data_IF_294828414256
#
_entry.id   IF_294828414256
#
_cell.length_a   1.000
_cell.length_b   1.000
_cell.length_c   1.000
_cell.angle_alpha   90.00
_cell.angle_beta   90.00
_cell.angle_gamma   90.00
#
_symmetry.space_group_name_H-M   'P 1'
#
loop_
_entity.id
_entity.type
_entity.pdbx_description
1 polymer ?
#
# COMPACT_ATOMS: atom_id res chain seq x y z
N UNK A 1 -16.41 -53.78 -6.35
CA UNK A 1 -14.82 -53.00 -6.92
C UNK A 1 -15.53 -51.57 -7.66
N UNK A 2 -14.81 -50.68 -7.28
CA UNK A 2 -14.51 -49.83 -8.39
C UNK A 2 -15.94 -48.58 -9.10
N UNK A 3 -15.67 -47.57 -9.07
CA UNK A 3 -15.10 -46.75 -8.71
C UNK A 3 -15.68 -44.73 -8.97
N UNK A 4 -15.83 -44.69 -7.46
CA UNK A 4 -16.87 -43.19 -7.52
C UNK A 4 -15.85 -42.29 -8.63
N UNK A 5 -16.55 -41.11 -9.26
CA UNK A 5 -16.05 -40.66 -10.44
C UNK A 5 -16.40 -39.23 -9.64
N UNK A 6 -15.21 -38.90 -8.41
CA UNK A 6 -14.81 -37.94 -8.15
C UNK A 6 -14.61 -36.66 -9.51
N UNK A 7 -15.57 -35.97 -9.84
CA UNK A 7 -15.60 -34.64 -10.44
C UNK A 7 -15.04 -33.61 -10.14
N UNK A 8 -13.36 -33.87 -10.43
CA UNK A 8 -12.56 -32.55 -9.82
C UNK A 8 -13.54 -31.46 -10.48
N UNK A 9 -13.82 -30.89 -10.20
CA UNK A 9 -13.89 -29.18 -10.71
C UNK A 9 -12.30 -28.05 -10.95
N UNK A 10 -12.55 -28.35 -12.08
CA UNK A 10 -11.69 -27.56 -12.18
C UNK A 10 -11.54 -25.91 -12.72
N UNK A 11 -11.10 -25.55 -11.57
CA UNK A 11 -11.43 -24.24 -11.23
C UNK A 11 -10.48 -23.77 -12.20
N UNK A 12 -11.07 -23.53 -13.31
CA UNK A 12 -10.36 -22.99 -14.13
C UNK A 12 -10.55 -21.07 -14.14
N UNK A 13 -9.37 -20.63 -12.84
CA UNK A 13 -9.24 -19.47 -13.43
C UNK A 13 -8.71 -18.84 -14.69
N UNK A 14 -10.49 -18.02 -15.05
CA UNK A 14 -10.13 -17.32 -15.88
C UNK A 14 -9.00 -16.20 -15.70
N UNK A 15 -8.03 -16.31 -15.59
CA UNK A 15 -7.38 -15.07 -15.22
C UNK A 15 -7.88 -14.10 -16.76
N UNK A 16 -8.73 -12.65 -16.28
CA UNK A 16 -8.65 -11.87 -17.22
C UNK A 16 -7.67 -11.56 -18.22
N UNK A 17 -7.49 -11.14 -19.57
CA UNK A 17 -6.86 -10.68 -20.13
C UNK A 17 -5.95 -9.29 -19.98
N UNK A 18 -4.50 -9.85 -19.80
CA UNK A 18 -3.89 -8.64 -19.06
C UNK A 18 -4.57 -6.82 -19.31
N UNK A 19 -4.35 -6.25 -18.57
CA UNK A 19 -4.65 -4.53 -19.01
C UNK A 19 -3.88 -4.26 -20.20
N UNK A 20 -4.99 -3.49 -21.30
CA UNK A 20 -4.22 -2.68 -22.49
C UNK A 20 -4.04 -1.87 -22.37
N UNK A 21 -3.31 -0.73 -22.06
CA UNK A 21 -2.96 0.83 -22.24
C UNK A 21 -2.42 1.47 -23.08
N UNK A 22 -3.07 2.74 -23.61
CA UNK A 22 -3.16 3.53 -25.14
C UNK A 22 -1.58 4.32 -24.75
N UNK A 23 -1.47 5.06 -23.50
CA UNK A 23 -0.78 6.00 -23.15
C UNK A 23 0.06 5.81 -22.10
N UNK A 24 1.14 6.38 -21.32
CA UNK A 24 2.11 6.70 -20.58
C UNK A 24 0.55 7.64 -19.24
N UNK A 25 -0.22 8.26 -19.65
CA UNK A 25 -1.58 8.77 -18.78
C UNK A 25 -2.26 7.53 -18.09
N UNK A 26 -2.46 6.56 -18.81
CA UNK A 26 -3.34 5.64 -18.81
C UNK A 26 -2.74 4.86 -17.63
N UNK A 27 -1.42 4.36 -18.17
CA UNK A 27 -0.77 3.88 -17.00
C UNK A 27 0.24 4.61 -15.65
N UNK A 28 0.13 6.05 -15.61
CA UNK A 28 0.26 6.55 -14.29
C UNK A 28 -1.67 6.42 -13.65
N UNK A 29 -2.16 6.51 -14.03
CA UNK A 29 -3.82 6.09 -13.63
C UNK A 29 -3.78 4.92 -12.95
N UNK A 30 -2.93 3.67 -13.76
CA UNK A 30 -2.84 2.29 -13.10
C UNK A 30 -2.01 2.69 -11.72
N UNK A 31 -0.98 2.92 -11.90
CA UNK A 31 0.19 2.73 -11.05
C UNK A 31 -0.51 3.84 -9.83
N UNK A 32 -1.30 4.93 -9.94
CA UNK A 32 -1.80 5.03 -8.59
C UNK A 32 -2.77 4.29 -7.54
N UNK A 33 -3.68 3.00 -8.28
CA UNK A 33 -4.15 1.99 -8.17
C UNK A 33 -3.28 0.66 -7.86
N UNK A 34 -2.67 0.26 -8.31
CA UNK A 34 -1.89 -0.82 -8.29
C UNK A 34 0.00 -0.60 -8.38
N UNK A 35 0.30 -1.83 -7.67
CA UNK A 35 -0.02 -2.37 -7.00
C UNK A 35 -0.70 -2.65 -5.62
N UNK A 36 -1.08 -1.62 -4.84
CA UNK A 36 -0.69 -1.10 -3.67
C UNK A 36 -2.96 -1.76 -3.39
N UNK A 37 -3.99 -1.71 -4.14
CA UNK A 37 -5.48 -2.26 -4.27
C UNK A 37 -4.86 -3.69 -4.24
N UNK A 38 -4.02 -4.32 -5.03
CA UNK A 38 -4.06 -5.72 -5.18
C UNK A 38 -3.45 -6.31 -3.76
N UNK A 39 -2.51 -5.68 -2.89
CA UNK A 39 -2.42 -5.64 -1.33
C UNK A 39 -3.17 -5.76 -0.42
N UNK A 40 -4.60 -4.75 -0.92
CA UNK A 40 -5.29 -4.70 0.40
C UNK A 40 -6.43 -5.53 -0.02
N UNK A 41 -6.55 -6.26 -1.70
CA UNK A 41 -7.27 -7.61 -1.49
C UNK A 41 -7.05 -8.94 -1.07
N UNK A 42 -5.81 -9.00 -0.95
CA UNK A 42 -4.39 -9.79 -0.44
C UNK A 42 -4.89 -9.76 1.33
N UNK A 43 -4.79 -8.78 1.63
CA UNK A 43 -4.89 -8.14 3.00
C UNK A 43 -6.41 -8.43 3.80
N UNK A 44 -7.30 -8.03 3.16
CA UNK A 44 -8.89 -8.56 3.12
C UNK A 44 -8.93 -9.86 3.01
N UNK A 45 -8.33 -10.77 2.32
CA UNK A 45 -8.43 -12.32 2.06
C UNK A 45 -7.92 -12.94 3.34
N UNK A 46 -7.06 -12.41 3.90
CA UNK A 46 -5.93 -13.24 4.90
C UNK A 46 -6.43 -13.05 6.04
N UNK A 47 -8.03 -11.95 6.42
CA UNK A 47 -8.33 -11.44 7.65
C UNK A 47 -9.67 -12.56 7.03
N UNK A 48 -10.75 -12.52 5.63
CA UNK A 48 -11.74 -13.90 5.78
C UNK A 48 -11.14 -15.00 5.96
N UNK A 49 -10.43 -15.28 5.26
CA UNK A 49 -9.94 -16.79 5.31
C UNK A 49 -9.29 -17.55 6.73
N UNK A 50 -8.58 -16.24 7.28
CA UNK A 50 -7.86 -16.57 8.69
C UNK A 50 -9.33 -17.07 9.95
N UNK A 51 -10.42 -17.18 9.29
CA UNK A 51 -11.74 -17.54 10.22
C UNK A 51 -11.48 -18.97 10.00
N UNK A 52 -11.18 -19.84 9.10
CA UNK A 52 -11.73 -21.32 9.20
C UNK A 52 -10.24 -22.19 9.62
N UNK A 53 -9.15 -21.57 10.29
CA UNK A 53 -8.31 -22.32 10.75
C UNK A 53 -6.98 -20.97 10.68
N UNK A 54 -6.11 -21.95 12.15
CA UNK A 54 -4.98 -21.41 12.22
C UNK A 54 -3.80 -21.49 11.10
N UNK A 55 -3.94 -22.30 10.70
CA UNK A 55 -3.12 -22.88 9.65
C UNK A 55 -3.67 -21.94 8.38
N UNK A 56 -4.36 -21.70 7.65
CA UNK A 56 -5.00 -21.50 6.96
C UNK A 56 -4.59 -20.06 7.16
N UNK A 57 -4.76 -19.33 8.14
CA UNK A 57 -3.90 -17.74 8.92
C UNK A 57 -2.78 -17.78 8.52
N UNK A 58 -1.95 -18.74 9.03
CA UNK A 58 -0.45 -18.36 8.90
C UNK A 58 0.06 -18.64 7.97
N UNK A 59 -0.45 -19.59 6.72
CA UNK A 59 -0.41 -19.50 5.42
C UNK A 59 -0.49 -18.36 4.47
N UNK A 60 -1.85 -17.48 4.88
CA UNK A 60 -1.97 -16.39 4.26
C UNK A 60 -1.23 -15.49 4.63
N UNK A 61 -1.09 -15.13 6.22
CA UNK A 61 0.33 -14.00 6.35
C UNK A 61 1.49 -14.30 6.17
N UNK A 62 1.65 -15.61 5.85
CA UNK A 62 3.17 -15.81 4.86
C UNK A 62 3.45 -15.26 3.23
N UNK A 63 2.00 -15.61 2.71
CA UNK A 63 2.26 -15.57 1.34
C UNK A 63 2.46 -13.81 1.11
N UNK A 64 1.13 -13.08 1.93
CA UNK A 64 1.37 -11.56 1.69
C UNK A 64 2.74 -11.23 2.02
N UNK A 65 2.76 -11.14 3.02
CA UNK A 65 4.22 -11.22 3.45
C UNK A 65 5.15 -11.30 2.29
N UNK A 66 5.31 -12.33 1.51
CA UNK A 66 6.72 -12.87 0.59
C UNK A 66 5.81 -11.75 -1.01
N UNK A 67 4.83 -11.71 -0.53
CA UNK A 67 4.18 -10.68 -2.13
C UNK A 67 4.40 -9.37 -1.87
N UNK A 68 4.63 -8.78 -0.26
CA UNK A 68 4.79 -7.18 -0.23
C UNK A 68 6.33 -7.14 -0.19
N UNK A 69 7.31 -8.70 -0.20
CA UNK A 69 8.68 -8.27 0.01
C UNK A 69 9.02 -8.21 -1.79
N UNK A 70 8.35 -8.97 -2.28
CA UNK A 70 8.77 -9.08 -3.95
C UNK A 70 8.15 -7.84 -4.49
N UNK A 71 6.94 -7.18 -4.12
CA UNK A 71 6.66 -5.51 -4.56
C UNK A 71 7.28 -4.50 -4.61
N UNK A 72 7.98 -4.52 -2.58
CA UNK A 72 8.27 -3.61 -2.20
C UNK A 72 9.15 -2.17 -2.98
N UNK A 73 9.21 -2.15 -4.02
CA UNK A 73 9.83 -1.30 -5.10
C UNK A 73 8.39 -0.04 -5.99
N UNK A 74 7.72 -1.79 -6.81
CA UNK A 74 6.66 -0.86 -7.27
C UNK A 74 5.13 -0.66 -5.94
N UNK A 75 5.31 -0.47 -5.29
CA UNK A 75 4.66 -0.16 -4.00
C UNK A 75 5.19 1.39 -3.62
N UNK A 76 6.33 1.29 -3.23
CA UNK A 76 7.13 2.81 -3.03
C UNK A 76 7.22 3.38 -4.31
N UNK A 77 6.89 2.97 -6.03
CA UNK A 77 6.44 3.98 -6.70
C UNK A 77 5.71 3.89 -7.29
N UNK A 78 4.19 3.66 -6.63
CA UNK A 78 2.87 3.54 -6.57
C UNK A 78 3.19 4.61 -6.03
N UNK A 79 3.52 4.92 -4.28
CA UNK A 79 3.52 6.36 -4.02
C UNK A 79 4.05 7.42 -4.36
N UNK A 80 4.71 7.47 -5.02
CA UNK A 80 5.94 8.78 -5.87
C UNK A 80 4.86 8.90 -6.87
N UNK A 81 4.49 8.32 -7.56
CA UNK A 81 3.44 8.35 -8.79
C UNK A 81 2.69 9.16 -8.33
N UNK A 82 1.54 8.55 -7.55
CA UNK A 82 0.43 9.27 -6.62
C UNK A 82 0.51 11.02 -5.99
N UNK A 83 1.98 10.97 -5.26
CA UNK A 83 2.32 12.53 -5.11
C UNK A 83 2.95 13.42 -6.13
N UNK A 84 3.82 12.45 -7.24
CA UNK A 84 3.88 13.38 -8.89
C UNK A 84 2.58 13.62 -9.09
N UNK A 85 1.59 12.69 -9.43
CA UNK A 85 0.18 13.47 -9.87
C UNK A 85 -0.90 14.51 -8.94
N UNK A 86 -0.70 14.28 -7.69
CA UNK A 86 -1.20 15.24 -6.77
C UNK A 86 -0.54 16.34 -6.54
N UNK A 87 0.65 16.49 -6.89
CA UNK A 87 1.11 17.46 -6.83
C UNK A 87 1.35 18.32 -8.54
N UNK A 88 0.83 18.06 -9.95
CA UNK A 88 0.40 18.73 -10.67
C UNK A 88 -0.87 19.24 -10.76
N UNK A 89 -1.78 19.51 -9.51
CA UNK A 89 -2.76 19.68 -9.39
C UNK A 89 -2.79 21.12 -8.13
N UNK A 90 -2.36 22.23 -9.65
CA UNK A 90 -2.57 23.92 -8.82
C UNK A 90 -3.54 24.21 -8.27
N UNK A 91 -4.76 24.10 -9.06
CA UNK A 91 -5.92 24.13 -8.33
C UNK A 91 -6.53 23.01 -7.08
N UNK A 92 -6.95 23.62 -5.76
CA UNK A 92 -7.11 23.31 -5.12
C UNK A 92 -8.59 22.49 -5.36
N UNK A 93 -9.69 23.11 -6.26
CA UNK A 93 -10.57 21.93 -6.09
C UNK A 93 -10.61 20.87 -6.78
N UNK A 94 -9.57 20.59 -8.08
CA UNK A 94 -8.97 19.51 -8.65
C UNK A 94 -7.91 18.97 -7.50
N UNK A 95 -7.19 19.42 -6.72
CA UNK A 95 -6.64 18.65 -6.04
C UNK A 95 -7.44 18.14 -4.67
N UNK A 96 -8.70 19.03 -4.45
CA UNK A 96 -9.47 17.85 -3.30
C UNK A 96 -10.32 16.61 -4.14
N UNK A 97 -10.67 16.93 -5.24
CA UNK A 97 -10.83 16.01 -5.88
C UNK A 97 -10.10 15.01 -6.42
N UNK A 98 -8.88 14.84 -6.62
CA UNK A 98 -7.91 13.88 -6.34
C UNK A 98 -8.00 13.50 -5.30
N UNK A 99 -7.54 14.03 -4.02
CA UNK A 99 -7.68 13.57 -3.05
C UNK A 99 -8.96 12.90 -2.41
N UNK A 100 -10.23 13.12 -2.88
CA UNK A 100 -11.51 12.56 -2.84
C UNK A 100 -11.33 11.13 -3.23
N UNK A 101 -11.12 10.83 -4.90
CA UNK A 101 -10.47 9.75 -5.53
C UNK A 101 -9.80 8.31 -4.76
N UNK A 102 -8.94 9.35 -4.75
CA UNK A 102 -8.05 8.54 -3.52
C UNK A 102 -8.62 7.69 -2.56
N UNK A 103 -9.17 8.30 -1.69
CA UNK A 103 -9.72 8.26 -0.48
C UNK A 103 -11.25 7.49 -1.02
N UNK A 104 -11.77 7.55 -1.87
CA UNK A 104 -13.39 6.57 -2.18
C UNK A 104 -13.09 5.83 -3.24
N UNK A 105 -12.92 5.89 -4.22
CA UNK A 105 -12.93 5.23 -5.66
C UNK A 105 -12.36 4.02 -5.57
N UNK A 106 -11.00 4.29 -5.10
CA UNK A 106 -9.84 3.40 -5.08
C UNK A 106 -10.03 1.97 -3.94
N UNK A 107 -10.99 2.45 -3.07
CA UNK A 107 -10.69 1.60 -1.73
C UNK A 107 -12.27 0.50 -2.02
N UNK A 108 -13.37 1.42 -3.00
CA UNK A 108 -14.43 0.58 -3.54
C UNK A 108 -14.42 -0.36 -4.87
N UNK A 109 -13.06 -0.14 -5.36
CA UNK A 109 -12.54 -0.76 -6.71
C UNK A 109 -11.94 -2.03 -5.65
N UNK A 110 -11.22 -1.55 -4.82
CA UNK A 110 -10.84 -3.03 -3.71
C UNK A 110 -11.88 -3.67 -3.40
N UNK A 111 -12.61 -2.94 -2.98
CA UNK A 111 -13.98 -3.92 -2.69
C UNK A 111 -14.98 -4.77 -3.48
N UNK A 112 -14.80 -3.86 -4.70
CA UNK A 112 -15.60 -4.77 -5.69
C UNK A 112 -14.36 -6.33 -6.20
N UNK A 113 -13.25 -5.94 -5.93
CA UNK A 113 -12.35 -7.02 -6.22
C UNK A 113 -12.38 -8.29 -5.57
N UNK A 114 -12.37 -7.77 -4.17
CA UNK A 114 -12.36 -8.78 -2.86
C UNK A 114 -13.86 -9.21 -2.64
N UNK A 115 -14.95 -8.97 -3.04
CA UNK A 115 -16.28 -9.15 -2.98
C UNK A 115 -16.73 -10.19 -3.83
N UNK A 116 -15.43 -10.36 -5.06
CA UNK A 116 -15.40 -11.94 -5.91
C UNK A 116 -14.60 -13.17 -5.11
N UNK A 117 -14.02 -13.00 -4.79
CA UNK A 117 -12.87 -13.62 -3.76
C UNK A 117 -13.87 -14.29 -2.92
N UNK A 118 -14.60 -13.07 -2.15
CA UNK A 118 -14.94 -13.49 -0.76
C UNK A 118 -16.65 -14.55 -0.94
N UNK A 119 -17.32 -13.84 -2.30
CA UNK A 119 -18.47 -14.53 -2.76
C UNK A 119 -18.23 -16.68 -2.72
N UNK A 120 -16.87 -16.73 -3.61
CA UNK A 120 -16.88 -17.71 -3.93
C UNK A 120 -16.14 -18.79 -2.89
N UNK A 121 -15.57 -18.28 -1.66
CA UNK A 121 -15.07 -18.68 -0.63
C UNK A 121 -16.70 -18.82 0.81
N UNK A 122 -17.87 -18.01 0.58
CA UNK A 122 -19.00 -17.91 1.23
C UNK A 122 -19.71 -19.08 0.68
N UNK A 123 -20.13 -19.62 -0.87
CA UNK A 123 -20.61 -20.51 -1.33
C UNK A 123 -20.34 -21.73 -1.43
N UNK A 124 -18.73 -22.01 -0.54
CA UNK A 124 -19.03 -23.41 -0.23
C UNK A 124 -19.97 -24.03 1.14
N UNK A 125 -19.78 -24.84 0.82
CA UNK A 125 -20.82 -25.38 1.81
C UNK A 125 -20.50 -26.34 3.12
N UNK A 126 -19.04 -26.42 3.15
CA UNK A 126 -18.35 -26.62 4.65
C UNK A 126 -17.50 -25.79 4.99
N UNK A 127 -16.82 -25.51 6.45
CA UNK A 127 -15.88 -25.14 6.63
C UNK A 127 -14.31 -25.44 6.03
N UNK A 128 -14.36 -26.94 5.69
CA UNK A 128 -13.19 -27.57 5.17
C UNK A 128 -13.00 -26.79 3.11
N UNK A 129 -14.02 -27.23 2.75
CA UNK A 129 -13.99 -26.73 1.64
C UNK A 129 -13.22 -25.08 1.63
N UNK A 130 -13.97 -24.50 2.39
CA UNK A 130 -13.79 -22.92 2.51
C UNK A 130 -12.27 -22.90 2.95
N UNK A 131 -11.81 -23.22 3.99
CA UNK A 131 -9.66 -23.53 3.97
C UNK A 131 -9.67 -23.99 3.22
N UNK A 132 -9.88 -25.27 2.11
CA UNK A 132 -9.51 -25.38 1.11
C UNK A 132 -9.22 -24.41 -0.41
N UNK A 133 -10.16 -24.06 -0.66
CA UNK A 133 -10.31 -22.83 -1.37
C UNK A 133 -9.49 -21.50 -0.87
N UNK A 134 -9.17 -20.97 0.41
CA UNK A 134 -8.50 -20.23 0.95
C UNK A 134 -6.74 -20.58 0.68
N UNK A 135 -6.91 -21.67 1.43
CA UNK A 135 -5.28 -21.89 1.10
C UNK A 135 -5.02 -22.27 -0.48
N UNK A 136 -5.63 -22.81 -1.94
CA UNK A 136 -6.02 -22.51 -2.93
C UNK A 136 -5.59 -21.23 -3.22
N UNK A 137 -5.90 -19.92 -3.09
CA UNK A 137 -5.48 -18.79 -2.89
C UNK A 137 -4.43 -18.09 -2.71
N UNK A 138 -3.99 -18.39 -1.57
CA UNK A 138 -2.62 -18.52 -0.78
C UNK A 138 -1.65 -18.96 -1.42
N UNK A 139 -1.88 -20.50 -2.34
CA UNK A 139 -0.58 -21.07 -3.06
C UNK A 139 -0.72 -20.17 -4.45
N UNK A 140 -1.93 -19.71 -5.07
CA UNK A 140 -1.68 -18.98 -5.94
C UNK A 140 -0.94 -17.44 -6.17
N UNK A 141 -0.92 -16.72 -4.79
CA UNK A 141 0.14 -16.04 -4.29
C UNK A 141 0.75 -16.16 -4.58
N UNK A 142 2.44 -17.73 -3.65
CA UNK A 142 2.85 -18.57 -3.47
C UNK A 142 3.85 -18.26 -5.02
N UNK A 143 2.73 -18.77 -6.13
CA UNK A 143 3.12 -19.44 -7.54
C UNK A 143 2.84 -18.11 -8.08
N UNK A 144 2.81 -16.64 -7.57
CA UNK A 144 3.23 -15.50 -8.52
C UNK A 144 1.99 -15.09 -9.31
N UNK A 145 0.72 -15.63 -9.28
CA UNK A 145 -0.38 -15.03 -10.00
C UNK A 145 -0.61 -13.87 -9.44
N UNK A 146 -0.65 -13.04 -8.33
CA UNK A 146 -0.87 -12.13 -8.28
C UNK A 146 0.06 -11.51 -8.19
N UNK A 147 1.30 -11.66 -8.77
CA UNK A 147 2.53 -10.74 -9.16
C UNK A 147 2.09 -9.44 -10.31
N UNK A 148 2.75 -8.65 -10.32
CA UNK A 148 2.81 -7.22 -11.27
C UNK A 148 3.19 -7.77 -12.42
N UNK A 149 4.29 -8.47 -12.47
CA UNK A 149 4.83 -9.10 -13.81
C UNK A 149 4.23 -9.86 -14.51
N UNK A 150 2.90 -10.72 -13.76
CA UNK A 150 2.16 -11.83 -14.31
C UNK A 150 0.81 -11.40 -14.88
N UNK A 151 0.29 -10.23 -13.95
CA UNK A 151 -1.07 -9.62 -13.50
C UNK A 151 -1.62 -8.72 -14.56
N UNK A 152 -0.23 -7.73 -15.08
CA UNK A 152 -0.43 -6.18 -15.64
C UNK A 152 1.40 -6.32 -15.98
N UNK A 153 1.68 -7.17 -16.85
CA UNK A 153 3.37 -6.86 -17.48
C UNK A 153 3.51 -5.25 -17.90
N UNK A 154 2.77 -4.57 -18.57
CA UNK A 154 2.91 -3.54 -19.19
C UNK A 154 2.97 -2.53 -17.75
N UNK A 155 2.30 -2.35 -16.60
CA UNK A 155 2.41 -2.01 -15.70
C UNK A 155 3.77 -1.83 -14.84
N UNK A 156 3.83 -3.38 -15.11
CA UNK A 156 5.30 -3.75 -14.52
C UNK A 156 6.24 -3.19 -15.03
N UNK A 157 6.37 -3.12 -16.21
CA UNK A 157 7.65 -2.44 -17.10
C UNK A 157 7.43 -1.16 -17.26
N UNK A 158 6.48 -0.28 -17.09
CA UNK A 158 6.37 1.12 -16.84
C UNK A 158 7.12 1.29 -15.19
N UNK A 159 7.06 1.19 -14.47
CA UNK A 159 7.78 0.55 -13.01
C UNK A 159 9.03 0.62 -13.24
N UNK A 160 9.51 -0.32 -13.57
CA UNK A 160 11.28 -0.46 -14.02
C UNK A 160 11.63 0.37 -14.45
N UNK A 161 11.29 0.61 -15.96
CA UNK A 161 11.67 1.97 -16.46
C UNK A 161 11.84 3.24 -15.60
N UNK A 162 10.45 3.16 -14.29
CA UNK A 162 10.88 4.73 -13.62
C UNK A 162 12.20 4.27 -12.56
N UNK A 163 11.94 3.16 -11.92
CA UNK A 163 12.82 2.76 -10.80
C UNK A 163 14.51 2.68 -11.74
N UNK A 164 14.72 2.37 -12.85
CA UNK A 164 16.17 2.33 -14.03
C UNK A 164 16.23 3.81 -13.78
N UNK A 165 15.26 4.65 -14.61
CA UNK A 165 16.02 5.65 -14.15
C UNK A 165 16.21 6.59 -13.47
N UNK A 166 15.48 6.65 -11.70
CA UNK A 166 16.21 6.94 -10.82
C UNK A 166 17.37 6.49 -10.41
N UNK A 167 17.25 5.50 -10.41
CA UNK A 167 19.23 4.51 -9.89
C UNK A 167 20.10 5.10 -10.26
N UNK A 168 20.17 5.30 -11.72
CA UNK A 168 20.92 5.89 -13.17
C UNK A 168 21.66 7.33 -12.45
N UNK A 169 20.02 8.12 -12.15
CA UNK A 169 20.17 9.65 -11.87
C UNK A 169 20.88 9.99 -10.59
N UNK A 170 20.24 8.81 -9.35
CA UNK A 170 21.41 9.18 -8.29
C UNK A 170 22.57 8.98 -8.49
N UNK A 171 23.37 7.93 -9.55
CA UNK A 171 24.66 7.54 -9.82
C UNK A 171 25.49 8.43 -10.18
N UNK A 172 24.64 9.79 -10.91
CA UNK A 172 25.37 11.19 -11.77
C UNK A 172 26.04 12.45 -10.40
N UNK A 173 25.14 12.13 -9.28
CA UNK A 173 25.42 13.65 -8.41
C UNK A 173 26.56 13.04 -7.51
N UNK A 174 27.18 12.26 -7.28
CA UNK A 174 28.35 11.77 -6.27
C UNK A 174 29.35 12.23 -7.05
N UNK A 175 29.69 13.40 -7.98
CA UNK A 175 30.76 12.96 -8.94
C UNK A 175 31.57 14.92 -8.58
N UNK A 176 30.71 15.33 -8.20
CA UNK A 176 30.90 17.06 -7.87
C UNK A 176 31.32 17.61 -6.34
N UNK A 177 32.48 17.07 -5.82
CA UNK A 177 32.81 18.01 -4.65
C UNK A 177 34.51 17.74 -4.72
N UNK A 178 35.09 18.51 -5.36
CA UNK A 178 36.48 18.49 -5.51
C UNK A 178 37.37 19.42 -5.42
N UNK A 179 37.66 20.38 -4.78
CA UNK A 179 38.58 21.82 -4.88
C UNK A 179 37.21 22.94 -4.55
N UNK A 180 37.62 23.54 -3.10
CA UNK A 180 38.73 24.13 -2.94
C UNK A 180 39.09 24.30 -1.53
N UNK A 181 40.34 24.10 -0.50
CA UNK A 181 40.17 24.50 0.58
C UNK A 181 41.35 25.79 0.77
N UNK A 182 40.39 27.21 1.30
CA UNK A 182 41.32 28.15 1.31
C UNK A 182 40.63 29.00 2.15
N UNK A 183 40.56 29.15 3.98
CA UNK A 183 42.10 29.59 4.26
C UNK A 183 42.41 30.56 5.61
N UNK A 184 42.09 30.39 6.47
CA UNK A 184 42.44 31.92 7.48
C UNK A 184 41.56 31.20 8.62
N UNK A 185 42.42 31.71 9.68
CA UNK A 185 41.62 31.71 10.88
C UNK A 185 41.89 33.00 11.76
N UNK A 186 41.37 33.45 13.32
CA UNK A 186 41.37 34.39 13.59
C UNK A 186 40.07 34.91 14.19
N UNK A 187 39.90 36.01 15.67
CA UNK A 187 40.24 35.54 16.55
C UNK A 187 38.99 36.26 17.99
N UNK A 188 38.97 35.94 19.18
CA UNK A 188 38.43 36.29 20.05
C UNK A 188 38.55 38.24 20.33
N UNK A 189 37.82 39.18 20.77
CA UNK A 189 37.58 39.47 22.40
C UNK A 189 36.42 40.82 21.90
N UNK A 190 35.71 40.68 23.40
CA UNK A 190 34.89 41.71 23.38
C UNK A 190 33.77 41.67 24.70
N UNK A 191 34.00 42.07 25.65
CA UNK A 191 33.05 41.33 27.12
C UNK A 191 31.96 42.88 27.61
N UNK A 192 30.71 42.93 27.85
CA UNK A 192 30.10 43.24 29.21
C UNK A 192 28.92 43.34 28.65
N UNK A 193 27.65 42.39 29.77
CA UNK A 193 27.65 42.66 31.40
C UNK A 193 26.43 43.58 31.78
N UNK A 194 25.00 43.11 31.68
CA UNK A 194 24.55 43.34 32.88
C UNK A 194 23.07 42.54 32.54
N UNK A 195 22.61 41.66 33.40
CA UNK A 195 21.61 41.92 34.87
C UNK A 195 20.43 42.14 34.77
N UNK A 196 19.40 41.92 34.99
CA UNK A 196 17.61 41.89 35.35
C UNK A 196 17.16 41.01 35.29
N UNK A 197 16.63 40.17 36.35
CA UNK A 197 15.58 39.61 36.76
C UNK A 197 13.96 40.51 37.79
N UNK A 198 12.84 39.72 37.97
CA UNK A 198 12.35 38.10 37.62
C UNK A 198 10.64 37.90 37.62
N UNK A 199 10.43 37.17 37.29
CA UNK A 199 9.87 36.34 37.69
C UNK A 199 8.22 36.50 36.77
N UNK A 200 7.21 35.21 36.93
CA UNK A 200 5.67 35.35 36.81
C UNK A 200 5.35 33.92 36.69
N UNK A 201 4.89 33.24 37.71
CA UNK A 201 4.72 31.83 37.65
C UNK A 201 3.72 31.94 38.44
N UNK A 202 2.48 30.62 38.12
CA UNK A 202 1.45 30.21 38.99
C UNK A 202 0.04 31.11 38.25
N UNK A 203 -0.69 29.96 37.82
CA UNK A 203 -1.49 28.67 38.97
C UNK A 203 -2.34 28.36 38.39
N UNK A 204 -2.61 26.70 38.45
CA UNK A 204 -3.64 26.18 37.60
C UNK A 204 -5.06 26.46 38.45
N UNK A 205 -6.20 26.35 37.74
CA UNK A 205 -6.88 25.50 38.34
C UNK A 205 -7.99 24.67 37.40
N UNK A 206 -8.36 23.25 37.54
CA UNK A 206 -9.60 22.62 36.65
C UNK A 206 -10.99 22.85 37.80
N UNK A 207 -12.01 23.05 37.15
CA UNK A 207 -13.18 22.41 38.03
C UNK A 207 -13.50 21.36 37.78
N UNK A 208 -14.29 20.58 39.07
CA UNK A 208 -14.76 19.19 39.27
C UNK A 208 -16.40 18.93 38.89
N UNK A 209 -16.66 17.45 38.73
CA UNK A 209 -18.23 17.09 38.35
C UNK A 209 -19.45 17.60 39.20
N UNK A 210 -20.48 17.21 38.46
CA UNK A 210 -21.83 17.38 39.07
C UNK A 210 -23.20 17.87 37.82
N UNK A 211 -23.94 17.43 37.48
CA UNK A 211 -24.89 16.50 38.21
C UNK A 211 -26.06 15.72 36.79
N UNK A 212 -26.45 14.67 37.33
CA UNK A 212 -26.98 13.81 36.53
C UNK A 212 -28.88 14.30 36.63
N UNK A 213 -29.93 14.54 36.03
CA UNK A 213 -31.42 13.76 36.66
C UNK A 213 -31.63 12.51 35.79
N UNK A 214 -32.56 12.00 36.12
CA UNK A 214 -32.81 10.70 35.74
C UNK A 214 -34.62 10.85 35.69
N UNK A 215 -35.14 10.00 34.49
CA UNK A 215 -36.77 9.80 34.85
C UNK A 215 -37.62 11.01 34.30
N UNK A 216 -38.17 10.81 33.12
CA UNK A 216 -39.68 10.28 33.37
C UNK A 216 -39.83 9.53 31.80
#
# INVERSE_FOLDING_TARGET
MLAGAAVFAQVSTAWAQPPQYKSDAELMGAAIASPEGVGQVLGQLVQKCGLYGEATRAHGNAALRAWESRHREYLLEGRRVRAELQATYTDPQARQSFDELLRTQLPMLVERQFTVYARSIDDQTTEAAKADLCDNYFNAVDDRQFDLTVNDPALAAFFDKRIAARNSGTSGAAGASGTSVTGGSSASNGQATATGVASGASTATSPSAGDSPVSK
#
